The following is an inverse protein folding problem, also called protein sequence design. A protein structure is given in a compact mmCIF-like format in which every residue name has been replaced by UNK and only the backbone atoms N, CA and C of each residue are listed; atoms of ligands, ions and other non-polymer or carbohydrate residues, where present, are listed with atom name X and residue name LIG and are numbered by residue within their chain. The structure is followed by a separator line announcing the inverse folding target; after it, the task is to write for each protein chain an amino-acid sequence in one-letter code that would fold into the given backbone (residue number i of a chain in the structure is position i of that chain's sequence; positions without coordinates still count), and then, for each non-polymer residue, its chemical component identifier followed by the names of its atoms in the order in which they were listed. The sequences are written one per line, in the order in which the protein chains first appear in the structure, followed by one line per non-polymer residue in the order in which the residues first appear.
data_IF_968445586306
#
_entry.id   IF_968445586306
#
_cell.length_a   1.000
_cell.length_b   1.000
_cell.length_c   1.000
_cell.angle_alpha   90.00
_cell.angle_beta   90.00
_cell.angle_gamma   90.00
#
_symmetry.space_group_name_H-M   'P 1'
#
loop_
_entity.id
_entity.type
_entity.pdbx_description
1 polymer ?
#
# COMPACT_ATOMS: atom_id res chain seq x y z
N UNK A 1 -5.12 -38.52 -18.23
CA UNK A 1 -4.66 -37.18 -17.34
C UNK A 1 -5.57 -37.47 -15.67
N UNK A 2 -3.41 -37.01 -15.32
CA UNK A 2 -3.70 -37.26 -13.60
C UNK A 2 -3.68 -36.08 -13.01
N UNK A 3 -4.83 -35.70 -12.49
CA UNK A 3 -5.50 -34.40 -11.83
C UNK A 3 -4.34 -34.41 -10.46
N UNK A 4 -2.97 -33.58 -10.50
CA UNK A 4 -2.74 -33.48 -9.18
C UNK A 4 -2.92 -33.05 -8.26
N UNK A 5 -3.54 -33.59 -7.45
CA UNK A 5 -4.15 -33.09 -6.17
C UNK A 5 -2.96 -32.13 -5.61
N UNK A 6 -3.12 -30.65 -5.98
CA UNK A 6 -2.23 -29.90 -4.68
C UNK A 6 -3.00 -29.33 -3.50
N UNK A 7 -2.12 -29.86 -2.54
CA UNK A 7 -2.69 -29.61 -1.13
C UNK A 7 -2.24 -28.34 -0.81
N UNK A 8 -3.35 -27.52 -0.49
CA UNK A 8 -3.59 -26.35 -0.04
C UNK A 8 -2.75 -25.92 1.86
N UNK A 9 -2.69 -27.37 2.56
CA UNK A 9 -2.00 -27.07 3.54
C UNK A 9 -0.47 -26.46 3.49
N UNK A 10 0.11 -25.61 4.04
CA UNK A 10 1.24 -24.96 4.74
C UNK A 10 2.40 -26.67 5.22
N UNK A 11 2.91 -27.10 4.88
CA UNK A 11 3.69 -28.03 5.69
C UNK A 11 5.39 -27.68 4.91
N UNK A 12 6.33 -27.91 5.55
CA UNK A 12 7.31 -27.69 5.44
C UNK A 12 8.19 -28.77 4.16
N UNK A 13 7.49 -29.84 3.40
CA UNK A 13 7.30 -30.99 2.69
C UNK A 13 6.17 -30.36 1.55
N UNK A 14 5.14 -29.44 1.54
CA UNK A 14 4.10 -29.14 0.62
C UNK A 14 5.04 -28.40 -0.55
N UNK A 15 4.26 -28.42 -1.27
CA UNK A 15 4.97 -27.36 -2.54
C UNK A 15 4.07 -26.19 -2.99
N UNK A 16 2.99 -26.15 -2.28
CA UNK A 16 2.44 -24.95 -1.81
C UNK A 16 3.31 -24.10 -0.67
N UNK A 17 3.85 -24.52 0.02
CA UNK A 17 4.62 -23.64 0.59
C UNK A 17 5.95 -22.24 0.11
N UNK A 18 6.06 -23.01 -0.67
CA UNK A 18 7.15 -22.27 -2.06
C UNK A 18 6.57 -21.13 -2.94
N UNK A 19 5.36 -21.48 -3.63
CA UNK A 19 4.08 -20.43 -3.92
C UNK A 19 3.99 -19.05 -2.72
N UNK A 20 3.66 -20.23 -1.75
CA UNK A 20 3.26 -19.03 -0.51
C UNK A 20 4.25 -17.69 -0.15
N UNK A 21 5.57 -18.94 -0.14
CA UNK A 21 7.06 -17.98 0.46
C UNK A 21 7.12 -17.05 -0.55
N UNK A 22 7.19 -17.13 -1.74
CA UNK A 22 7.25 -16.21 -2.84
C UNK A 22 6.53 -16.07 -3.84
N UNK A 23 5.18 -15.39 -3.39
CA UNK A 23 4.38 -15.44 -4.68
C UNK A 23 4.49 -14.71 -5.75
N UNK A 24 5.13 -13.60 -5.84
CA UNK A 24 5.65 -12.53 -7.13
C UNK A 24 6.69 -13.45 -7.79
N UNK A 25 7.05 -14.55 -7.64
CA UNK A 25 8.08 -15.08 -8.94
C UNK A 25 7.64 -15.88 -9.56
N UNK A 26 6.28 -16.13 -9.90
CA UNK A 26 5.52 -16.24 -11.08
C UNK A 26 4.48 -15.62 -11.56
N UNK A 27 4.27 -14.22 -11.01
CA UNK A 27 3.31 -13.26 -11.14
C UNK A 27 4.03 -12.13 -10.88
N UNK A 28 3.51 -10.82 -11.81
CA UNK A 28 4.18 -9.83 -11.40
C UNK A 28 2.81 -9.46 -10.78
N UNK A 29 3.19 -8.33 -9.74
CA UNK A 29 2.06 -7.45 -8.94
C UNK A 29 2.20 -6.28 -8.77
N UNK A 30 1.33 -5.47 -9.26
CA UNK A 30 1.63 -4.00 -9.25
C UNK A 30 0.86 -3.15 -8.95
N UNK A 31 1.44 -2.28 -7.83
CA UNK A 31 0.51 -1.61 -6.96
C UNK A 31 0.39 -0.29 -7.28
N UNK A 32 -0.82 0.19 -7.73
CA UNK A 32 -0.92 1.73 -8.36
C UNK A 32 -2.12 2.59 -7.92
N UNK A 33 -1.15 4.30 -7.69
CA UNK A 33 -1.43 5.29 -7.11
C UNK A 33 -2.41 6.08 -7.91
N UNK A 34 -3.28 6.21 -7.02
CA UNK A 34 -4.11 7.70 -7.65
C UNK A 34 -4.26 8.64 -7.14
N UNK A 35 -3.88 9.48 -7.19
CA UNK A 35 -3.74 10.73 -6.68
C UNK A 35 -4.17 12.31 -6.94
N UNK A 36 -5.22 12.33 -5.98
CA UNK A 36 -5.31 13.55 -6.15
C UNK A 36 -4.93 15.34 -5.83
N UNK A 37 -4.67 15.75 -6.76
CA UNK A 37 -3.64 16.98 -7.02
C UNK A 37 -4.95 18.42 -6.79
N UNK A 38 -4.35 18.83 -5.85
CA UNK A 38 -5.41 20.37 -5.57
C UNK A 38 -5.05 21.66 -6.25
N UNK A 39 -6.02 21.91 -7.35
CA UNK A 39 -5.72 23.13 -8.50
C UNK A 39 -5.80 24.31 -7.50
N UNK A 40 -6.20 24.86 -6.76
CA UNK A 40 -7.40 25.73 -5.90
C UNK A 40 -6.63 25.87 -4.36
N UNK A 41 -5.34 25.50 -4.13
CA UNK A 41 -5.03 25.46 -2.47
C UNK A 41 -5.08 26.80 -1.74
N UNK A 42 -4.10 27.82 -2.30
CA UNK A 42 -4.91 28.94 -1.92
C UNK A 42 -5.77 29.62 -1.37
N UNK A 43 -6.89 29.21 -2.14
CA UNK A 43 -8.68 29.91 -2.24
C UNK A 43 -9.04 28.55 -0.98
N UNK A 44 -8.73 27.52 -1.40
CA UNK A 44 -9.32 26.56 -0.03
C UNK A 44 -8.18 26.99 1.92
N UNK A 45 -6.95 27.81 1.45
CA UNK A 45 -6.40 27.93 2.74
C UNK A 45 -7.00 29.44 3.23
N UNK A 46 -7.04 30.42 2.28
CA UNK A 46 -7.51 31.75 2.41
C UNK A 46 -8.58 32.20 2.98
N UNK A 47 -9.53 30.96 1.70
CA UNK A 47 -11.21 31.97 1.75
C UNK A 47 -12.20 30.32 2.54
N UNK A 48 -11.52 29.68 2.62
CA UNK A 48 -12.21 27.90 3.12
C UNK A 48 -13.18 27.78 1.86
N UNK A 49 -12.67 27.83 0.45
CA UNK A 49 -13.28 27.69 -0.83
C UNK A 49 -13.22 26.18 -0.75
N UNK A 50 -13.68 25.44 -1.70
CA UNK A 50 -14.33 24.00 -2.17
C UNK A 50 -13.19 23.94 -2.97
N UNK A 51 -12.40 22.64 -2.44
CA UNK A 51 -11.00 22.14 -3.22
C UNK A 51 -11.79 21.55 -4.64
N UNK A 52 -10.76 21.62 -5.46
CA UNK A 52 -10.74 21.61 -6.31
C UNK A 52 -9.69 20.45 -7.06
N UNK A 53 -10.27 19.38 -7.59
CA UNK A 53 -9.22 18.22 -7.31
C UNK A 53 -9.34 17.70 -8.76
N UNK A 54 -8.04 16.82 -9.37
CA UNK A 54 -7.48 16.66 -10.77
C UNK A 54 -6.73 15.70 -10.36
N UNK A 55 -7.27 14.51 -10.51
CA UNK A 55 -6.61 12.87 -10.71
C UNK A 55 -5.14 13.03 -11.06
N UNK A 56 -4.44 12.32 -11.13
CA UNK A 56 -3.08 12.06 -11.26
C UNK A 56 -2.47 11.08 -11.49
N UNK A 57 -2.32 10.19 -12.15
CA UNK A 57 -2.05 8.71 -12.34
C UNK A 57 -2.58 7.53 -12.76
N UNK A 58 -2.42 6.18 -13.00
CA UNK A 58 -1.54 5.56 -12.27
C UNK A 58 -0.23 5.63 -11.98
N UNK A 59 0.23 6.25 -10.90
CA UNK A 59 1.60 5.64 -10.15
C UNK A 59 1.96 4.30 -9.85
N UNK A 60 2.67 3.80 -11.49
CA UNK A 60 2.40 1.85 -10.78
C UNK A 60 3.44 1.58 -10.57
N UNK A 61 3.70 0.92 -9.20
CA UNK A 61 4.62 0.21 -8.84
C UNK A 61 5.29 -1.53 -8.33
N UNK A 62 6.21 -2.03 -9.85
CA UNK A 62 6.04 -3.53 -9.43
C UNK A 62 6.66 -3.84 -7.80
N UNK A 63 6.04 -4.85 -7.65
CA UNK A 63 6.08 -5.40 -6.46
C UNK A 63 7.20 -6.77 -6.48
N UNK A 64 8.32 -6.60 -5.69
CA UNK A 64 10.10 -6.92 -6.38
C UNK A 64 10.02 -8.10 -5.00
N UNK A 65 10.71 -9.64 -5.77
CA UNK A 65 11.41 -10.72 -4.81
C UNK A 65 12.61 -10.71 -5.65
N UNK A 66 13.27 -10.21 -4.90
CA UNK A 66 15.10 -10.73 -4.67
C UNK A 66 14.99 -11.44 -4.85
N UNK A 67 15.89 -12.25 -5.59
CA UNK A 67 16.59 -13.62 -6.23
C UNK A 67 17.98 -13.61 -5.13
N UNK A 68 17.92 -14.49 -4.44
CA UNK A 68 19.21 -14.66 -3.45
C UNK A 68 20.42 -14.87 -4.02
N UNK A 69 20.47 -15.04 -5.28
CA UNK A 69 21.83 -14.93 -6.49
C UNK A 69 22.26 -13.36 -6.59
N UNK A 70 21.47 -12.36 -6.38
CA UNK A 70 21.99 -10.48 -6.73
C UNK A 70 22.37 -10.18 -5.53
N UNK A 71 23.60 -10.11 -5.33
CA UNK A 71 23.55 -9.38 -3.84
C UNK A 71 23.96 -8.14 -3.89
N UNK A 72 24.21 -7.47 -5.39
CA UNK A 72 24.38 -6.03 -5.64
C UNK A 72 23.84 -4.79 -5.86
N UNK A 73 22.60 -5.36 -6.09
CA UNK A 73 21.83 -3.30 -6.85
C UNK A 73 20.60 -3.31 -5.73
N UNK A 74 20.69 -2.59 -4.72
CA UNK A 74 19.23 -2.30 -4.08
C UNK A 74 17.76 -2.87 -4.72
N UNK A 75 17.31 -4.32 -4.03
CA UNK A 75 15.62 -4.39 -3.40
C UNK A 75 15.69 -5.08 -2.48
N UNK A 76 14.72 -4.63 -1.12
CA UNK A 76 14.80 -5.90 -0.10
C UNK A 76 13.22 -5.89 -1.31
N UNK A 77 12.61 -7.07 -0.65
CA UNK A 77 11.59 -8.03 -1.69
C UNK A 77 10.68 -8.61 -0.63
N UNK A 78 9.28 -8.52 -1.40
CA UNK A 78 8.27 -9.34 -1.17
C UNK A 78 8.57 -11.11 -0.62
N UNK A 79 9.39 -11.64 0.05
CA UNK A 79 9.94 -12.90 0.79
C UNK A 79 9.28 -12.73 2.15
N UNK A 80 8.79 -13.83 2.74
CA UNK A 80 8.25 -14.22 3.68
C UNK A 80 9.94 -15.04 4.33
N UNK A 81 10.22 -14.19 5.57
CA UNK A 81 11.59 -14.86 6.16
C UNK A 81 11.02 -15.40 7.21
N UNK A 82 12.11 -16.21 8.11
CA UNK A 82 12.33 -16.43 9.23
C UNK A 82 11.14 -17.60 10.04
N UNK A 83 10.59 -18.25 8.85
CA UNK A 83 9.61 -19.26 8.80
C UNK A 83 9.94 -20.44 10.02
N UNK A 84 9.42 -19.97 11.15
CA UNK A 84 9.34 -21.27 12.38
C UNK A 84 7.62 -21.69 12.86
N UNK A 85 8.20 -23.21 12.76
CA UNK A 85 7.00 -23.87 13.07
C UNK A 85 6.78 -23.93 14.57
N UNK A 86 5.49 -24.45 14.97
CA UNK A 86 5.26 -24.38 16.38
C UNK A 86 5.67 -25.93 16.47
N UNK A 87 6.05 -26.37 17.79
CA UNK A 87 6.52 -28.28 18.33
C UNK A 87 5.31 -28.65 17.48
N UNK A 88 4.10 -28.60 17.30
CA UNK A 88 2.66 -29.34 17.33
C UNK A 88 2.93 -29.18 15.45
N UNK A 89 3.46 -28.40 14.93
CA UNK A 89 3.34 -28.46 13.99
C UNK A 89 2.41 -27.57 12.93
N UNK A 90 1.30 -27.10 13.82
CA UNK A 90 0.18 -26.49 13.15
C UNK A 90 0.16 -25.10 13.04
N UNK A 91 1.15 -24.63 13.69
CA UNK A 91 1.74 -22.82 13.57
C UNK A 91 3.06 -22.59 12.90
N UNK A 92 3.12 -21.98 11.64
CA UNK A 92 3.84 -20.66 11.06
C UNK A 92 3.74 -19.50 11.79
N UNK A 93 5.26 -18.62 12.03
CA UNK A 93 5.13 -17.63 12.34
C UNK A 93 6.58 -17.48 11.53
N UNK A 94 6.37 -16.29 10.99
CA UNK A 94 7.22 -15.14 10.06
C UNK A 94 7.07 -14.07 9.55
N UNK A 95 7.96 -13.49 8.93
CA UNK A 95 8.43 -12.18 8.84
C UNK A 95 8.00 -11.23 7.22
N UNK A 96 7.00 -11.06 6.98
CA UNK A 96 6.95 -9.94 5.48
C UNK A 96 8.09 -8.91 5.30
N UNK A 97 8.68 -8.77 4.76
CA UNK A 97 9.29 -7.53 4.13
C UNK A 97 8.54 -7.51 2.83
N UNK A 98 8.20 -5.84 2.41
CA UNK A 98 7.62 -5.73 1.17
C UNK A 98 7.83 -4.83 0.84
N UNK A 99 8.48 -4.66 -0.62
CA UNK A 99 9.57 -3.66 -1.20
C UNK A 99 8.42 -3.14 -2.65
N UNK A 100 8.88 -2.07 -2.97
CA UNK A 100 8.37 -2.08 -4.62
C UNK A 100 9.58 -1.33 -5.10
N UNK A 101 9.27 -0.67 -6.68
CA UNK A 101 9.63 0.37 -7.59
C UNK A 101 9.03 0.48 -9.19
N UNK A 102 8.94 1.61 -8.58
CA UNK A 102 8.49 2.49 -10.37
C UNK A 102 8.84 1.88 -10.85
N UNK A 103 7.30 1.76 -11.69
CA UNK A 103 7.55 1.28 -13.11
C UNK A 103 6.96 1.90 -14.42
N UNK A 104 7.61 2.83 -15.23
CA UNK A 104 7.29 3.97 -16.11
C UNK A 104 6.40 3.46 -17.22
N UNK A 105 6.47 2.08 -17.63
CA UNK A 105 5.78 1.15 -18.51
C UNK A 105 4.31 1.51 -18.45
N UNK A 106 4.01 0.90 -16.97
CA UNK A 106 1.99 0.33 -16.38
C UNK A 106 1.99 2.14 -15.53
N UNK A 107 2.53 3.02 -15.34
CA UNK A 107 2.03 4.22 -14.99
C UNK A 107 1.97 5.05 -16.34
N UNK A 108 0.97 6.41 -15.94
CA UNK A 108 0.30 7.18 -16.85
C UNK A 108 1.55 7.87 -17.74
N UNK A 109 1.14 8.14 -18.98
CA UNK A 109 1.91 8.78 -19.52
C UNK A 109 2.90 10.23 -19.14
N UNK A 110 3.96 10.88 -19.37
CA UNK A 110 4.37 11.64 -18.06
C UNK A 110 4.07 11.68 -16.99
N UNK A 111 3.91 11.02 -16.18
CA UNK A 111 4.13 10.42 -14.99
C UNK A 111 5.63 10.03 -14.53
N UNK A 112 6.07 10.47 -13.39
CA UNK A 112 7.29 9.87 -12.60
C UNK A 112 7.27 9.93 -11.25
N UNK A 113 8.21 9.52 -10.62
CA UNK A 113 8.44 9.87 -8.93
C UNK A 113 8.85 11.04 -8.77
N UNK A 114 9.32 11.68 -9.54
CA UNK A 114 9.55 13.24 -9.67
C UNK A 114 8.34 14.08 -9.85
N UNK A 115 7.20 13.66 -9.87
CA UNK A 115 5.98 14.43 -9.99
C UNK A 115 5.28 14.98 -8.90
N UNK A 116 5.60 16.45 -8.81
CA UNK A 116 4.50 17.14 -7.96
C UNK A 116 2.99 17.19 -7.77
N UNK A 117 2.94 16.65 -6.60
CA UNK A 117 1.17 16.76 -6.02
C UNK A 117 1.01 17.75 -4.81
N UNK A 118 -0.20 18.38 -5.30
CA UNK A 118 -0.68 19.48 -4.21
C UNK A 118 -1.20 18.70 -3.37
N UNK A 119 -1.01 18.56 -1.92
CA UNK A 119 -1.89 18.00 -1.35
C UNK A 119 -2.23 18.11 -0.24
N UNK A 120 -3.30 18.00 1.01
CA UNK A 120 -3.21 18.14 2.50
C UNK A 120 -1.82 18.05 3.27
N UNK A 121 -0.79 18.57 4.39
CA UNK A 121 -0.30 18.84 4.82
C UNK A 121 -0.29 17.73 5.62
N UNK A 122 -0.90 16.28 5.90
CA UNK A 122 -0.73 15.55 6.85
C UNK A 122 -0.05 15.48 7.58
N UNK A 123 1.32 14.99 8.07
CA UNK A 123 1.61 16.08 9.31
C UNK A 123 1.85 16.61 10.10
N UNK A 124 1.31 18.39 9.59
CA UNK A 124 0.73 19.05 10.43
C UNK A 124 -1.31 18.75 11.14
N UNK A 125 -1.86 18.39 10.01
CA UNK A 125 -3.38 17.13 10.57
C UNK A 125 -2.77 16.37 11.78
N UNK A 126 -2.21 15.52 11.75
CA UNK A 126 -1.86 14.63 12.69
C UNK A 126 -0.92 15.17 14.13
N UNK A 127 -0.28 16.23 14.12
CA UNK A 127 0.30 16.76 15.27
C UNK A 127 -0.28 18.39 16.10
N UNK A 128 -1.39 18.85 14.88
CA UNK A 128 -2.27 19.75 15.58
C UNK A 128 -3.23 19.45 15.98
N UNK A 129 -3.66 18.58 15.66
CA UNK A 129 -5.01 18.15 16.28
C UNK A 129 -5.48 17.45 17.55
N UNK A 130 -4.29 17.30 18.31
CA UNK A 130 -4.79 16.68 19.91
C UNK A 130 -5.00 18.73 20.99
N UNK A 131 -4.29 19.73 20.07
CA UNK A 131 -4.49 20.80 20.45
C UNK A 131 -5.35 21.58 20.26
N UNK A 132 -5.86 21.65 18.79
CA UNK A 132 -6.96 22.34 18.40
C UNK A 132 -8.28 22.24 18.04
N UNK A 133 -8.52 20.89 18.42
CA UNK A 133 -9.39 20.31 18.34
C UNK A 133 -9.73 19.58 19.79
N UNK A 134 -10.73 20.29 20.78
CA UNK A 134 -11.33 19.63 21.80
C UNK A 134 -12.39 18.35 21.10
N UNK A 135 -12.07 17.19 21.15
CA UNK A 135 -12.80 16.34 20.93
C UNK A 135 -14.05 16.18 20.34
N UNK A 136 -15.20 17.24 20.66
CA UNK A 136 -16.09 17.38 19.56
C UNK A 136 -16.27 17.97 18.59
N UNK A 137 -15.17 18.08 18.03
CA UNK A 137 -15.31 19.02 16.57
C UNK A 137 -15.31 17.53 15.49
N UNK A 138 -14.28 16.96 16.00
CA UNK A 138 -14.02 15.73 15.03
C UNK A 138 -15.84 14.74 14.35
N UNK A 139 -16.23 14.77 16.39
CA UNK A 139 -17.56 14.05 15.90
C UNK A 139 -18.52 14.83 14.81
N UNK A 140 -18.42 15.93 15.10
CA UNK A 140 -19.54 16.33 14.48
C UNK A 140 -19.28 16.40 12.73
N UNK A 141 -17.60 17.09 12.30
CA UNK A 141 -17.77 16.58 10.71
C UNK A 141 -17.98 15.14 10.09
N UNK A 142 -17.54 14.31 11.53
CA UNK A 142 -17.44 12.97 10.86
C UNK A 142 -19.17 12.45 10.70
N UNK A 143 -20.07 13.00 11.81
CA UNK A 143 -21.53 12.65 11.98
C UNK A 143 -21.62 14.02 10.53
N UNK A 144 -21.41 14.76 10.14
CA UNK A 144 -22.07 15.55 8.93
C UNK A 144 -21.54 15.51 8.05
N UNK A 145 -20.59 14.72 7.31
CA UNK A 145 -20.20 14.29 6.06
C UNK A 145 -20.60 13.03 6.17
N UNK A 146 -20.67 12.17 6.88
CA UNK A 146 -20.98 10.62 6.65
C UNK A 146 -22.80 10.47 6.78
N UNK A 147 -23.28 11.61 6.47
CA UNK A 147 -24.80 12.08 6.12
C UNK A 147 -25.61 10.50 7.31
N UNK A 148 -25.25 10.37 8.63
CA UNK A 148 -25.81 9.59 9.41
C UNK A 148 -26.90 10.85 10.58
N UNK A 149 -27.69 10.52 9.87
CA UNK A 149 -29.14 11.43 10.41
C UNK A 149 -29.49 10.28 12.10
N UNK A 150 -29.53 11.88 12.85
CA UNK A 150 -30.40 11.16 14.06
C UNK A 150 -31.53 10.84 13.69
N UNK A 151 -31.62 9.06 14.14
CA UNK A 151 -32.71 8.58 14.94
C UNK A 151 -32.70 8.38 16.04
#
# INVERSE_FOLDING_TARGET
MIVKVISMVLTPSSESLEGWQAPTDKVDVFMQFIMFNVTNAEAVIARGEKPMLQEVGPFSYREIVTDILTPLLHRESRRRVNLSWSEDGARLTYSEHLSYAFDPETSAPGVDEDTSIVTVNAPMLVSGLPTLLCYDTIVKVVREGCGVGQT
#
